data_IF_422550533723
#
_entry.id   IF_422550533723
#
_cell.length_a   1.000
_cell.length_b   1.000
_cell.length_c   1.000
_cell.angle_alpha   90.00
_cell.angle_beta   90.00
_cell.angle_gamma   90.00
#
_symmetry.space_group_name_H-M   'P 1'
#
loop_
_entity.id
_entity.type
_entity.pdbx_description
1 polymer ?
#
# COMPACT_ATOMS: atom_id res chain seq x y z
N UNK A 1 7.62 -8.98 20.95
CA UNK A 1 8.78 -8.26 22.18
C UNK A 1 9.78 -9.38 22.07
N UNK A 2 10.21 -10.61 21.14
CA UNK A 2 10.86 -11.75 21.37
C UNK A 2 12.12 -10.61 20.46
N UNK A 3 11.44 -10.51 18.95
CA UNK A 3 12.29 -10.02 17.89
C UNK A 3 13.25 -8.82 18.30
N UNK A 4 12.98 -7.71 18.70
CA UNK A 4 13.24 -6.54 19.58
C UNK A 4 14.87 -6.68 20.05
N UNK A 5 15.07 -8.52 20.89
CA UNK A 5 15.80 -8.23 21.78
C UNK A 5 17.25 -8.97 21.15
N UNK A 6 16.70 -9.81 19.43
CA UNK A 6 17.85 -9.90 18.66
C UNK A 6 19.19 -9.22 18.00
N UNK A 7 18.07 -7.66 17.68
CA UNK A 7 19.19 -6.38 17.20
C UNK A 7 20.59 -6.59 17.88
N UNK A 8 21.88 -6.45 16.98
CA UNK A 8 22.67 -6.29 17.60
C UNK A 8 23.53 -5.29 18.43
N UNK A 9 22.33 -4.19 18.13
CA UNK A 9 22.51 -2.62 19.23
C UNK A 9 21.90 -1.69 17.83
N UNK A 10 21.89 -0.38 18.51
CA UNK A 10 21.21 0.33 17.34
C UNK A 10 22.34 0.46 16.26
N UNK A 11 21.59 0.57 15.40
CA UNK A 11 22.01 0.75 13.50
C UNK A 11 21.36 1.92 12.51
N UNK A 12 22.52 2.21 11.84
CA UNK A 12 21.71 3.57 11.37
C UNK A 12 21.43 2.66 9.84
N UNK A 13 20.51 3.29 8.83
CA UNK A 13 19.82 2.91 7.78
C UNK A 13 19.53 3.79 7.09
N UNK A 14 20.17 3.80 5.21
CA UNK A 14 20.35 4.86 4.74
C UNK A 14 19.61 4.02 3.61
N UNK A 15 18.14 5.44 3.62
CA UNK A 15 17.43 4.57 2.81
C UNK A 15 16.79 5.58 1.51
N UNK A 16 17.04 4.93 0.44
CA UNK A 16 17.55 5.19 -0.94
C UNK A 16 15.55 5.40 -1.69
N UNK A 17 15.02 6.16 -1.97
CA UNK A 17 13.90 6.00 -2.07
C UNK A 17 14.01 7.34 -3.31
N UNK A 18 13.11 6.95 -4.94
CA UNK A 18 13.43 7.94 -5.95
C UNK A 18 12.96 9.13 -5.75
N UNK A 19 11.70 9.46 -5.00
CA UNK A 19 11.01 10.56 -4.73
C UNK A 19 10.61 10.49 -3.63
N UNK A 20 10.00 11.67 -2.80
CA UNK A 20 9.37 12.12 -1.70
C UNK A 20 7.90 12.51 -1.60
N UNK A 21 7.12 12.34 -2.99
CA UNK A 21 6.14 13.20 -3.14
C UNK A 21 4.85 12.41 -2.76
N UNK A 22 4.02 10.91 -2.98
CA UNK A 22 3.19 10.42 -2.85
C UNK A 22 2.86 9.09 -2.94
N UNK A 23 3.97 8.55 -3.80
CA UNK A 23 4.15 7.25 -3.95
C UNK A 23 3.97 5.84 -2.95
N UNK A 24 3.54 4.58 -2.88
CA UNK A 24 3.56 3.46 -2.15
C UNK A 24 4.88 3.57 -1.58
N UNK A 25 6.25 3.58 -1.82
CA UNK A 25 7.50 3.47 -1.77
C UNK A 25 8.06 5.17 -0.88
N UNK A 26 7.21 5.87 -1.65
CA UNK A 26 7.26 7.40 -0.66
C UNK A 26 7.08 7.24 0.73
N UNK A 27 5.54 6.68 0.89
CA UNK A 27 5.38 6.90 1.77
C UNK A 27 5.87 5.71 3.01
N UNK A 28 6.27 4.53 2.49
CA UNK A 28 6.75 3.55 3.02
C UNK A 28 7.88 3.99 3.88
N UNK A 29 9.03 4.81 3.17
CA UNK A 29 9.74 5.64 3.21
C UNK A 29 9.77 6.44 4.92
N UNK A 30 8.54 6.70 4.65
CA UNK A 30 8.50 7.73 6.38
C UNK A 30 8.30 7.41 7.11
N UNK A 31 7.33 5.65 6.91
CA UNK A 31 6.50 4.56 7.66
C UNK A 31 8.19 4.19 8.22
N UNK A 32 9.24 3.70 7.27
CA UNK A 32 10.49 2.91 7.94
C UNK A 32 11.17 4.36 9.07
N UNK A 33 11.27 4.94 8.50
CA UNK A 33 11.48 6.21 9.63
C UNK A 33 11.21 6.16 11.06
N UNK A 34 9.65 6.62 10.85
CA UNK A 34 9.16 6.03 12.08
C UNK A 34 9.45 5.08 12.93
N UNK A 35 9.37 3.93 12.45
CA UNK A 35 10.01 2.58 12.88
C UNK A 35 11.58 2.41 13.02
N UNK A 36 12.20 3.02 13.28
CA UNK A 36 13.50 3.16 12.85
C UNK A 36 13.53 3.99 14.33
N UNK A 37 12.70 5.51 14.15
CA UNK A 37 13.36 6.57 15.01
C UNK A 37 12.54 5.82 16.72
N UNK A 38 11.52 5.08 16.38
CA UNK A 38 10.85 4.90 17.84
C UNK A 38 11.35 3.59 18.39
N UNK A 39 12.46 2.89 17.65
CA UNK A 39 13.07 1.85 18.16
C UNK A 39 14.55 2.03 18.35
N UNK A 40 15.40 3.57 18.65
CA UNK A 40 16.28 3.69 18.99
C UNK A 40 17.21 3.62 17.94
N UNK A 41 16.80 3.25 16.75
CA UNK A 41 17.64 3.19 15.47
C UNK A 41 17.70 4.51 14.55
N UNK A 42 19.09 4.56 13.90
CA UNK A 42 18.26 5.94 13.24
C UNK A 42 17.94 5.72 11.38
N UNK A 43 17.50 6.58 11.06
CA UNK A 43 17.17 6.78 9.40
C UNK A 43 17.77 7.76 8.82
N UNK A 44 18.41 7.82 7.91
CA UNK A 44 19.07 8.88 6.84
C UNK A 44 18.12 8.49 5.84
N UNK A 45 17.61 9.09 5.22
CA UNK A 45 16.44 9.24 3.53
C UNK A 45 17.20 10.27 3.05
N UNK A 46 17.54 9.38 1.62
CA UNK A 46 18.40 10.06 0.42
C UNK A 46 17.35 10.00 -0.96
N UNK A 47 16.80 11.17 -1.26
CA UNK A 47 16.00 11.27 -2.35
C UNK A 47 15.64 12.68 -3.26
N UNK A 48 15.56 12.83 -4.08
CA UNK A 48 15.03 13.69 -4.79
C UNK A 48 14.26 14.47 -4.30
N UNK A 49 14.10 15.87 -3.17
CA UNK A 49 12.98 16.35 -2.59
C UNK A 49 11.29 16.41 -3.11
N UNK A 50 10.51 16.16 -2.56
CA UNK A 50 9.31 16.33 -2.42
C UNK A 50 8.65 16.78 -1.16
N UNK A 51 7.10 16.09 -1.38
CA UNK A 51 6.05 16.71 -0.16
C UNK A 51 6.50 16.11 1.49
N UNK A 52 6.95 14.51 1.03
CA UNK A 52 6.89 14.11 2.27
C UNK A 52 8.35 14.66 3.09
N UNK A 53 9.24 15.09 2.67
CA UNK A 53 10.46 15.43 3.44
C UNK A 53 10.38 15.99 4.51
N UNK A 54 8.84 17.62 4.47
CA UNK A 54 8.48 17.51 6.48
C UNK A 54 7.70 16.65 6.91
N UNK A 55 7.56 15.23 6.30
CA UNK A 55 7.00 14.09 7.04
C UNK A 55 8.33 13.05 7.70
N UNK A 56 9.38 13.52 6.87
CA UNK A 56 10.62 12.60 7.10
C UNK A 56 11.39 13.44 8.85
N UNK A 57 11.47 14.20 8.20
CA UNK A 57 11.97 15.70 9.42
C UNK A 57 11.15 15.17 10.93
N UNK A 58 9.67 15.14 10.51
CA UNK A 58 8.70 14.99 11.83
C UNK A 58 8.83 14.01 12.41
N UNK A 59 9.22 12.46 11.69
CA UNK A 59 9.48 11.41 12.17
C UNK A 59 11.07 10.94 12.69
N UNK A 60 11.41 12.54 12.68
CA UNK A 60 12.93 12.46 13.37
C UNK A 60 13.98 12.02 12.75
N UNK A 61 13.91 11.55 11.04
CA UNK A 61 14.76 11.26 10.10
C UNK A 61 15.58 12.36 9.52
N UNK A 62 16.69 11.72 9.26
CA UNK A 62 17.69 13.15 8.54
C UNK A 62 17.41 12.89 7.23
N UNK A 63 17.65 13.69 6.46
CA UNK A 63 16.93 13.83 5.07
C UNK A 63 18.50 14.42 3.86
N UNK A 64 18.58 13.95 3.15
CA UNK A 64 19.54 14.49 2.09
C UNK A 64 18.90 14.57 0.58
N UNK A 65 19.30 15.49 -0.07
CA UNK A 65 18.99 15.97 -1.04
C UNK A 65 19.87 15.11 -2.07
N UNK A 66 19.56 14.49 -3.41
CA UNK A 66 20.38 14.10 -4.32
C UNK A 66 19.22 13.54 -5.41
N UNK A 67 19.43 13.61 -6.56
CA UNK A 67 18.95 13.20 -7.51
C UNK A 67 19.16 11.33 -7.69
N UNK A 68 18.40 10.43 -7.21
CA UNK A 68 18.55 9.06 -7.61
C UNK A 68 17.86 8.65 -8.43
N UNK A 69 16.60 9.38 -8.70
CA UNK A 69 15.93 8.78 -9.78
C UNK A 69 16.17 8.92 -11.20
N UNK A 70 17.46 7.85 -11.86
CA UNK A 70 18.21 7.92 -13.19
C UNK A 70 18.38 6.59 -13.47
N UNK A 71 17.99 6.69 -15.12
CA UNK A 71 18.15 5.58 -15.81
C UNK A 71 19.53 5.80 -16.27
N UNK A 72 20.48 6.82 -16.48
CA UNK A 72 21.83 7.00 -16.84
C UNK A 72 22.59 6.32 -16.09
N UNK A 73 23.59 5.60 -16.57
CA UNK A 73 24.91 4.33 -15.94
C UNK A 73 25.91 5.62 -14.88
N UNK A 74 26.20 6.81 -15.82
CA UNK A 74 27.27 7.72 -15.17
C UNK A 74 26.96 8.17 -14.46
N UNK A 75 25.45 8.75 -14.62
CA UNK A 75 24.75 9.75 -13.11
C UNK A 75 25.07 8.18 -11.81
N UNK A 76 24.00 6.44 -12.46
CA UNK A 76 24.13 6.02 -11.08
C UNK A 76 25.56 5.63 -10.50
N UNK A 77 26.83 5.41 -11.29
CA UNK A 77 27.89 5.53 -10.58
C UNK A 77 28.36 6.45 -9.71
N UNK A 78 27.88 8.21 -10.03
CA UNK A 78 28.19 8.81 -9.06
C UNK A 78 27.43 9.45 -8.18
N UNK A 79 26.30 8.52 -8.28
CA UNK A 79 25.16 8.41 -6.91
C UNK A 79 25.59 7.52 -5.65
N UNK A 80 26.07 6.39 -6.41
CA UNK A 80 26.98 5.17 -6.11
C UNK A 80 28.06 5.68 -4.66
N UNK A 81 28.68 6.82 -5.88
CA UNK A 81 29.89 7.17 -4.91
C UNK A 81 29.50 8.01 -3.45
N UNK A 82 28.76 8.86 -3.95
CA UNK A 82 27.85 9.66 -3.16
C UNK A 82 27.53 8.77 -1.81
N UNK A 83 26.36 8.36 -2.67
CA UNK A 83 25.98 7.19 -1.09
C UNK A 83 26.72 6.13 -0.06
N UNK A 84 28.11 5.56 -0.98
CA UNK A 84 28.75 5.20 -0.27
C UNK A 84 29.90 6.09 0.48
N UNK A 85 30.15 7.27 0.60
CA UNK A 85 30.76 8.35 0.73
C UNK A 85 29.46 8.34 2.21
N UNK A 86 28.33 9.22 2.10
CA UNK A 86 27.43 9.28 3.02
C UNK A 86 27.12 7.82 3.89
N UNK A 87 27.34 6.35 3.26
CA UNK A 87 27.43 5.61 4.27
C UNK A 87 28.36 5.48 5.14
N UNK A 88 29.53 5.64 4.91
CA UNK A 88 30.92 5.44 5.54
C UNK A 88 31.10 6.66 6.92
N UNK A 89 30.72 8.05 6.28
CA UNK A 89 30.37 8.95 7.25
C UNK A 89 29.41 8.93 8.15
N UNK A 90 28.52 8.83 7.91
CA UNK A 90 27.28 8.32 9.25
C UNK A 90 27.30 6.98 9.70
N UNK A 91 28.15 6.04 9.58
CA UNK A 91 28.01 4.56 10.50
C UNK A 91 27.06 3.77 9.61
N UNK A 92 26.59 3.90 8.75
CA UNK A 92 25.48 3.12 8.21
C UNK A 92 26.01 1.61 8.39
N UNK A 93 24.94 1.18 8.69
CA UNK A 93 24.85 -0.09 8.70
C UNK A 93 24.52 -1.16 7.79
N UNK A 94 22.80 -0.27 7.06
CA UNK A 94 22.37 -1.07 6.15
C UNK A 94 22.30 -0.19 4.70
N UNK A 95 22.22 -0.51 4.14
CA UNK A 95 21.62 0.28 2.85
C UNK A 95 20.18 -0.08 1.97
N UNK A 96 19.19 0.24 2.16
CA UNK A 96 17.91 -0.08 1.91
C UNK A 96 17.08 0.51 0.86
N UNK A 97 16.93 0.55 -0.74
CA UNK A 97 16.34 0.80 -1.59
C UNK A 97 15.03 0.30 -1.76
N UNK A 98 14.11 1.34 -2.14
CA UNK A 98 12.38 1.29 -2.23
C UNK A 98 12.21 1.84 -3.34
N UNK A 99 12.84 1.22 -3.99
CA UNK A 99 12.38 1.51 -5.56
C UNK A 99 13.86 1.35 -7.21
N UNK A 100 13.18 0.81 -7.83
CA UNK A 100 14.17 0.58 -9.13
C UNK A 100 14.79 1.48 -9.55
N UNK A 101 14.64 2.71 -9.83
CA UNK A 101 15.77 3.93 -10.64
C UNK A 101 16.90 4.17 -9.54
N UNK A 102 16.74 4.14 -8.12
CA UNK A 102 17.63 4.23 -7.51
C UNK A 102 18.08 3.00 -6.93
N UNK A 103 18.08 1.82 -6.77
CA UNK A 103 19.07 0.54 -6.37
C UNK A 103 20.23 0.10 -6.71
N UNK A 104 20.24 0.54 -8.39
CA UNK A 104 21.97 0.02 -8.86
C UNK A 104 22.65 1.04 -8.09
N UNK A 105 22.50 2.38 -7.73
CA UNK A 105 23.43 3.58 -7.32
C UNK A 105 23.50 3.13 -5.95
N UNK A 106 22.64 2.26 -5.14
CA UNK A 106 22.14 2.20 -3.58
C UNK A 106 22.90 0.33 -3.70
N UNK A 107 22.74 -0.41 -4.60
CA UNK A 107 23.80 -1.89 -4.74
C UNK A 107 25.26 -1.86 -4.66
N UNK A 108 25.26 -0.56 -6.00
CA UNK A 108 26.93 -0.25 -6.09
C UNK A 108 27.59 0.46 -4.67
N UNK A 109 26.45 1.34 -3.67
CA UNK A 109 27.17 2.30 -2.74
C UNK A 109 27.32 0.80 -1.37
N UNK A 110 26.55 -0.11 -1.07
CA UNK A 110 26.80 -0.91 -0.27
C UNK A 110 27.76 -1.82 -0.62
N UNK A 111 27.93 -2.47 -1.96
CA UNK A 111 29.31 -3.11 -2.31
C UNK A 111 30.64 -2.80 -1.81
N UNK A 112 30.73 -1.16 -2.15
CA UNK A 112 31.61 -0.37 -1.60
C UNK A 112 31.74 -0.47 -0.36
N UNK A 113 30.53 0.05 0.43
CA UNK A 113 30.88 0.55 1.77
C UNK A 113 30.91 -0.68 2.26
N UNK A 114 30.79 -2.06 1.64
CA UNK A 114 31.17 -3.34 2.68
C UNK A 114 29.76 -3.41 3.61
N UNK A 115 28.59 -3.10 3.41
CA UNK A 115 27.53 -3.42 4.23
C UNK A 115 26.10 -3.98 3.36
N UNK A 116 25.19 -4.50 4.23
CA UNK A 116 24.19 -5.14 3.50
C UNK A 116 23.71 -4.18 2.68
N UNK A 117 22.79 -5.04 1.53
CA UNK A 117 21.79 -4.20 0.54
C UNK A 117 20.56 -4.93 0.70
N UNK A 118 19.66 -4.20 1.07
CA UNK A 118 17.97 -4.70 1.18
C UNK A 118 17.00 -4.04 0.09
N UNK A 119 16.24 -4.18 -0.25
CA UNK A 119 15.28 -3.96 -0.97
C UNK A 119 13.52 -4.09 -0.92
N UNK A 120 12.92 -3.47 -0.84
CA UNK A 120 11.52 -3.53 -0.41
C UNK A 120 10.41 -3.04 -2.12
N UNK A 121 9.65 -4.36 -2.87
CA UNK A 121 8.36 -4.39 -3.61
C UNK A 121 7.54 -3.77 -2.93
N UNK A 122 7.10 -2.92 -3.85
CA UNK A 122 5.77 -2.64 -3.34
C UNK A 122 4.59 -2.36 -4.56
N UNK A 123 5.16 -3.08 -5.59
CA UNK A 123 4.74 -3.11 -7.18
C UNK A 123 4.99 -4.32 -7.53
N UNK A 124 4.81 -4.89 -8.61
CA UNK A 124 5.19 -5.35 -9.96
C UNK A 124 5.60 -4.79 -10.82
N UNK A 125 6.94 -4.80 -11.38
CA UNK A 125 6.99 -4.06 -12.72
C UNK A 125 6.75 -5.06 -14.18
N UNK A 126 6.22 -3.81 -14.76
CA UNK A 126 6.21 -4.41 -16.25
C UNK A 126 7.82 -4.75 -17.00
N UNK A 127 7.45 -5.77 -17.40
CA UNK A 127 8.23 -6.07 -18.82
C UNK A 127 8.69 -6.61 -20.00
N UNK A 128 8.98 -5.50 -20.82
CA UNK A 128 8.54 -5.35 -22.01
C UNK A 128 9.60 -6.30 -23.05
N UNK A 129 10.96 -6.41 -22.57
CA UNK A 129 11.95 -6.72 -22.95
C UNK A 129 12.81 -7.41 -21.80
N UNK A 130 14.42 -8.36 -22.38
CA UNK A 130 15.03 -8.83 -21.60
C UNK A 130 16.38 -7.42 -21.20
N UNK A 131 16.17 -6.37 -21.41
CA UNK A 131 16.91 -5.42 -20.80
C UNK A 131 16.03 -4.69 -19.30
N UNK A 132 14.57 -4.84 -19.82
CA UNK A 132 14.24 -4.11 -18.50
C UNK A 132 13.80 -5.37 -17.64
N UNK A 133 14.11 -6.72 -17.41
CA UNK A 133 14.35 -7.48 -17.32
C UNK A 133 15.57 -7.34 -16.35
N UNK A 134 16.49 -7.36 -16.85
CA UNK A 134 18.30 -7.13 -16.75
C UNK A 134 17.89 -5.45 -15.50
N UNK A 135 17.44 -4.34 -16.06
CA UNK A 135 17.24 -3.49 -15.18
C UNK A 135 16.61 -3.87 -13.82
N UNK A 136 15.52 -4.10 -13.72
CA UNK A 136 14.30 -4.60 -12.50
C UNK A 136 15.44 -6.13 -11.59
N UNK A 137 16.19 -6.31 -12.60
CA UNK A 137 16.75 -7.40 -11.32
C UNK A 137 17.71 -7.35 -10.40
N UNK A 138 17.90 -5.63 -10.05
CA UNK A 138 18.64 -5.40 -8.95
C UNK A 138 17.74 -5.21 -7.96
N UNK A 139 16.70 -5.24 -8.18
CA UNK A 139 15.70 -5.08 -7.08
C UNK A 139 15.54 -6.89 -6.08
N UNK A 140 16.03 -7.53 -7.23
CA UNK A 140 16.12 -9.46 -6.12
C UNK A 140 17.25 -9.29 -6.03
N UNK A 141 18.42 -8.76 -5.89
CA UNK A 141 19.54 -8.42 -5.86
C UNK A 141 20.04 -8.27 -4.43
N UNK A 142 19.31 -8.03 -2.96
CA UNK A 142 19.43 -7.57 -1.61
C UNK A 142 20.02 -9.04 -0.86
N UNK A 143 20.71 -8.81 -0.04
CA UNK A 143 20.91 -9.81 0.91
C UNK A 143 19.32 -10.17 1.77
N UNK A 144 18.55 -9.29 1.75
CA UNK A 144 17.37 -9.66 2.13
C UNK A 144 16.18 -8.63 0.76
N UNK A 145 15.01 -9.25 0.19
CA UNK A 145 14.11 -9.07 -0.46
C UNK A 145 12.64 -8.69 0.08
N UNK A 146 12.68 -7.45 0.69
CA UNK A 146 10.72 -7.30 1.34
C UNK A 146 9.94 -7.29 0.17
N UNK A 147 8.61 -7.57 0.11
CA UNK A 147 7.89 -7.89 -0.72
C UNK A 147 6.19 -7.76 0.25
N UNK A 148 6.14 -6.52 -0.16
CA UNK A 148 4.76 -6.41 0.50
C UNK A 148 3.47 -6.78 0.83
N UNK A 149 2.93 -8.22 -0.27
CA UNK A 149 2.46 -9.11 -0.02
C UNK A 149 3.06 -10.59 -0.75
N UNK A 150 2.55 -11.41 -0.47
CA UNK A 150 2.68 -12.85 -0.59
C UNK A 150 2.49 -12.86 -2.24
N UNK A 151 1.64 -12.09 -2.72
CA UNK A 151 1.49 -12.31 -4.70
C UNK A 151 2.94 -11.53 -4.51
N UNK A 152 3.15 -10.44 -4.14
CA UNK A 152 4.53 -9.78 -4.84
C UNK A 152 5.92 -10.90 -4.45
N UNK A 153 5.96 -11.41 -3.39
CA UNK A 153 6.84 -12.64 -3.31
C UNK A 153 7.15 -13.61 -3.94
N UNK A 154 5.79 -14.20 -4.84
CA UNK A 154 5.91 -15.31 -5.67
C UNK A 154 6.54 -14.67 -6.65
N UNK A 155 6.04 -13.27 -7.18
CA UNK A 155 6.15 -12.47 -8.65
C UNK A 155 7.46 -12.49 -8.43
N UNK A 156 8.20 -12.20 -7.47
CA UNK A 156 9.94 -11.69 -7.34
C UNK A 156 10.59 -13.32 -7.34
N UNK A 157 9.99 -14.37 -6.85
CA UNK A 157 10.34 -16.12 -6.92
C UNK A 157 10.37 -16.37 -8.29
N UNK A 158 9.51 -16.23 -8.84
CA UNK A 158 9.12 -16.99 -10.14
C UNK A 158 9.97 -16.06 -11.14
N UNK A 159 9.93 -14.71 -11.49
CA UNK A 159 10.54 -14.10 -12.45
C UNK A 159 12.07 -14.06 -12.38
N UNK A 160 12.12 -13.89 -11.17
CA UNK A 160 14.08 -13.25 -10.84
C UNK A 160 14.77 -14.59 -10.00
N UNK A 161 14.23 -15.83 -9.88
CA UNK A 161 14.62 -16.77 -8.96
C UNK A 161 15.27 -16.62 -8.12
N UNK A 162 14.36 -15.55 -6.90
CA UNK A 162 15.44 -15.20 -5.77
C UNK A 162 14.64 -16.25 -4.50
N UNK A 163 16.13 -16.99 -4.15
CA UNK A 163 15.49 -18.10 -3.11
C UNK A 163 14.14 -17.73 -2.12
N UNK A 164 13.67 -17.96 -1.71
CA UNK A 164 12.80 -17.46 -0.67
C UNK A 164 13.13 -17.42 0.52
N UNK A 165 14.25 -18.15 0.90
CA UNK A 165 15.50 -17.51 2.08
C UNK A 165 15.79 -16.16 2.36
N UNK A 166 15.89 -15.92 1.27
CA UNK A 166 15.94 -14.69 1.16
C UNK A 166 14.52 -13.27 1.00
N UNK A 167 13.67 -13.75 0.17
CA UNK A 167 12.28 -12.58 0.39
C UNK A 167 11.60 -12.63 1.77
N UNK A 168 11.38 -11.71 2.46
CA UNK A 168 10.45 -11.38 4.06
C UNK A 168 9.46 -10.91 3.48
N UNK A 169 8.14 -11.61 3.54
CA UNK A 169 6.96 -10.64 3.53
C UNK A 169 6.71 -9.62 4.36
N UNK A 170 6.56 -8.42 4.63
CA UNK A 170 6.71 -7.34 5.13
C UNK A 170 5.35 -6.84 4.67
N UNK A 171 4.08 -6.82 4.62
CA UNK A 171 2.67 -5.81 4.66
C UNK A 171 2.99 -4.77 5.23
N UNK A 172 2.80 -4.09 4.19
CA UNK A 172 2.83 -2.11 4.38
C UNK A 172 1.96 -2.20 5.12
N UNK A 173 2.23 -1.73 6.83
CA UNK A 173 1.66 -1.60 7.80
C UNK A 173 0.99 -0.15 7.76
N UNK A 174 0.29 0.43 8.81
CA UNK A 174 -0.71 1.33 8.60
C UNK A 174 -0.91 1.64 10.77
N UNK A 175 -0.66 2.66 10.72
CA UNK A 175 -1.12 3.67 11.67
C UNK A 175 -3.03 3.78 11.79
N UNK A 176 -3.50 2.56 13.00
CA UNK A 176 -5.04 2.53 12.68
C UNK A 176 -5.87 3.43 13.74
N UNK A 177 -4.29 4.35 14.74
CA UNK A 177 -4.89 5.45 15.72
C UNK A 177 -6.38 6.41 14.99
N UNK A 178 -6.37 7.11 13.81
CA UNK A 178 -7.17 7.67 13.47
C UNK A 178 -8.55 7.26 13.01
N UNK A 179 -8.64 5.77 12.43
CA UNK A 179 -9.39 4.85 12.00
C UNK A 179 -10.20 3.95 13.23
N UNK A 180 -10.38 4.63 13.60
CA UNK A 180 -11.13 4.17 15.33
C UNK A 180 -12.77 4.72 14.82
N UNK A 181 -13.74 3.58 14.97
CA UNK A 181 -15.08 3.89 15.15
C UNK A 181 -15.67 4.54 15.84
N UNK A 182 -15.10 4.52 17.03
CA UNK A 182 -15.83 5.45 18.30
C UNK A 182 -15.13 6.58 18.84
N UNK A 183 -14.42 7.07 17.63
CA UNK A 183 -13.71 8.59 17.70
C UNK A 183 -14.30 9.65 16.61
N UNK A 184 -15.15 9.17 15.59
CA UNK A 184 -15.59 9.77 14.68
C UNK A 184 -18.03 9.91 15.62
N UNK A 185 -17.93 11.10 15.66
CA UNK A 185 -18.91 11.94 15.72
C UNK A 185 -20.30 11.71 15.11
N UNK A 186 -21.45 11.47 15.56
CA UNK A 186 -22.56 11.32 14.58
C UNK A 186 -22.32 12.47 13.87
N UNK A 187 -22.04 13.84 14.17
CA UNK A 187 -22.35 15.44 13.24
C UNK A 187 -20.89 14.88 12.24
N UNK A 188 -19.83 14.89 12.56
CA UNK A 188 -18.63 14.67 11.11
C UNK A 188 -19.51 13.84 10.39
N UNK A 189 -20.41 12.67 10.51
CA UNK A 189 -21.06 11.97 9.48
C UNK A 189 -22.27 12.49 8.90
N UNK A 190 -22.83 13.35 9.53
CA UNK A 190 -23.95 13.34 9.00
C UNK A 190 -23.98 14.89 7.99
N UNK A 191 -22.10 16.00 8.58
CA UNK A 191 -21.55 16.51 7.53
C UNK A 191 -22.07 16.36 6.14
N UNK A 192 -20.84 15.17 5.96
CA UNK A 192 -20.37 14.45 4.76
C UNK A 192 -21.45 13.66 4.16
N UNK A 193 -22.04 13.22 4.77
CA UNK A 193 -23.58 12.75 3.76
C UNK A 193 -24.46 13.96 3.55
N UNK A 194 -24.32 14.88 3.94
CA UNK A 194 -24.94 16.19 3.24
C UNK A 194 -24.27 16.64 2.12
N UNK A 195 -23.07 16.70 2.60
CA UNK A 195 -22.57 17.06 1.09
C UNK A 195 -22.13 16.46 -0.01
N UNK A 196 -22.37 14.82 0.25
CA UNK A 196 -22.54 14.38 -0.80
C UNK A 196 -24.20 14.30 -1.41
N UNK A 197 -24.94 14.82 -0.56
CA UNK A 197 -26.68 14.24 -1.27
C UNK A 197 -27.37 13.64 -0.62
N UNK A 198 -26.95 12.85 0.38
CA UNK A 198 -27.38 11.73 0.43
C UNK A 198 -28.42 12.05 1.84
N UNK A 199 -29.58 10.84 1.76
CA UNK A 199 -31.10 11.16 2.58
C UNK A 199 -30.55 10.13 3.68
N UNK A 200 -30.70 10.47 4.78
CA UNK A 200 -30.92 9.22 5.82
C UNK A 200 -30.50 7.41 5.65
N UNK A 201 -31.36 7.52 5.05
CA UNK A 201 -32.15 5.65 4.65
C UNK A 201 -31.16 5.93 3.47
N UNK A 202 -30.38 6.22 2.56
CA UNK A 202 -29.82 6.28 1.27
C UNK A 202 -28.58 4.96 1.68
N UNK A 203 -28.79 3.72 1.78
CA UNK A 203 -27.19 3.19 1.45
C UNK A 203 -26.10 3.62 0.48
N UNK A 204 -24.34 3.49 1.23
CA UNK A 204 -23.52 4.06 0.65
C UNK A 204 -22.86 3.34 0.33
N UNK A 205 -22.53 2.93 -0.98
CA UNK A 205 -21.38 2.19 -1.79
C UNK A 205 -20.07 2.98 -1.58
N UNK A 206 -18.90 3.23 -1.02
CA UNK A 206 -17.88 3.76 -1.31
C UNK A 206 -17.02 3.61 -2.01
N UNK A 207 -16.51 4.25 -2.90
CA UNK A 207 -15.38 3.75 -4.12
C UNK A 207 -14.34 4.83 -3.76
N UNK A 208 -12.56 4.92 -3.03
CA UNK A 208 -11.92 5.30 -2.48
C UNK A 208 -10.49 4.83 -3.48
N UNK A 209 -9.78 6.24 -3.50
CA UNK A 209 -8.33 6.34 -4.52
C UNK A 209 -8.91 7.17 -5.99
N UNK A 210 -7.77 7.43 -5.98
CA UNK A 210 -7.68 8.08 -7.26
C UNK A 210 -8.41 7.89 -8.63
N UNK A 211 -9.04 8.94 -9.02
CA UNK A 211 -9.56 8.66 -10.18
C UNK A 211 -8.85 8.37 -11.66
N UNK A 212 -8.12 7.47 -11.89
CA UNK A 212 -7.55 6.64 -13.15
C UNK A 212 -8.31 5.20 -13.41
N UNK A 213 -8.35 5.10 -15.20
CA UNK A 213 -8.62 3.83 -15.15
C UNK A 213 -7.95 2.54 -14.27
N UNK A 214 -7.18 2.82 -14.07
CA UNK A 214 -6.64 0.97 -13.34
C UNK A 214 -7.43 1.25 -11.99
N UNK A 215 -8.03 1.64 -11.51
CA UNK A 215 -8.68 1.69 -10.54
C UNK A 215 -10.03 1.63 -10.45
N UNK A 216 -10.37 1.16 -11.64
CA UNK A 216 -12.08 0.38 -12.15
C UNK A 216 -13.05 1.06 -11.47
N UNK A 217 -12.95 2.49 -11.62
CA UNK A 217 -14.13 3.37 -11.32
C UNK A 217 -15.33 2.79 -12.37
N UNK A 218 -14.71 2.64 -13.16
CA UNK A 218 -15.93 2.25 -14.59
C UNK A 218 -16.31 1.14 -14.59
N UNK A 219 -16.00 0.63 -13.25
CA UNK A 219 -16.56 -0.85 -13.39
C UNK A 219 -17.65 -1.19 -11.83
N UNK A 220 -17.20 -0.02 -11.37
CA UNK A 220 -18.17 0.16 -10.04
C UNK A 220 -19.83 1.14 -11.23
N UNK A 221 -19.31 2.14 -12.28
CA UNK A 221 -21.01 2.40 -12.77
C UNK A 221 -21.41 1.61 -13.19
N UNK A 222 -20.59 0.25 -14.01
CA UNK A 222 -21.52 -0.51 -14.52
C UNK A 222 -22.38 -1.51 -13.87
N UNK A 223 -21.46 -2.00 -12.73
CA UNK A 223 -22.35 -2.55 -11.39
C UNK A 223 -23.33 -1.61 -10.73
N UNK A 224 -23.13 -0.57 -10.37
CA UNK A 224 -24.53 0.23 -10.42
C UNK A 224 -25.56 -0.21 -11.13
N UNK A 225 -25.25 0.18 -12.72
CA UNK A 225 -26.53 -0.03 -13.16
C UNK A 225 -27.39 -1.31 -13.02
N UNK A 226 -26.19 -2.09 -13.29
CA UNK A 226 -26.84 -3.84 -12.95
C UNK A 226 -27.65 -3.74 -11.36
N UNK A 227 -27.35 -3.31 -10.76
CA UNK A 227 -28.18 -3.30 -9.05
C UNK A 227 -29.46 -2.33 -9.85
N UNK A 228 -29.29 -1.25 -10.49
CA UNK A 228 -30.20 -0.59 -10.90
C UNK A 228 -31.76 -1.63 -12.00
N UNK A 229 -31.13 -2.42 -12.74
CA UNK A 229 -31.99 -3.33 -13.41
C UNK A 229 -32.62 -4.24 -12.48
N UNK A 230 -32.11 -4.91 -11.67
CA UNK A 230 -32.52 -5.62 -10.38
C UNK A 230 -33.30 -4.80 -9.46
N UNK A 231 -33.67 -4.02 -9.71
CA UNK A 231 -34.85 -3.20 -8.98
C UNK A 231 -34.20 -2.48 -7.87
N UNK A 232 -32.52 -2.30 -7.55
CA UNK A 232 -31.90 -1.78 -6.59
C UNK A 232 -32.18 0.02 -7.21
N UNK A 233 -32.66 0.60 -6.19
CA UNK A 233 -33.08 2.32 -6.11
C UNK A 233 -31.86 3.05 -4.91
N UNK A 234 -32.12 2.43 -3.90
CA UNK A 234 -32.37 3.41 -2.56
C UNK A 234 -30.66 2.81 -2.32
N UNK A 235 -29.65 2.82 -3.42
CA UNK A 235 -28.31 3.28 -2.74
C UNK A 235 -27.47 4.74 -3.64
N UNK A 236 -26.53 4.72 -2.83
CA UNK A 236 -25.20 5.59 -3.71
C UNK A 236 -24.11 5.33 -3.48
N UNK A 237 -23.34 5.31 -4.89
CA UNK A 237 -22.04 4.73 -5.00
C UNK A 237 -21.02 6.50 -5.04
N UNK A 238 -20.64 6.50 -4.00
CA UNK A 238 -19.88 7.65 -3.88
C UNK A 238 -18.34 7.69 -4.11
N UNK A 239 -18.01 8.45 -5.17
CA UNK A 239 -16.22 8.67 -5.73
C UNK A 239 -15.94 9.78 -4.99
N UNK A 240 -14.65 8.88 -4.38
CA UNK A 240 -13.78 9.91 -3.10
C UNK A 240 -12.16 9.72 -3.62
N UNK A 241 -11.61 10.85 -4.45
CA UNK A 241 -10.41 10.61 -4.89
C UNK A 241 -10.16 11.87 -5.83
N UNK A 242 -8.94 11.98 -6.20
CA UNK A 242 -8.53 12.64 -6.88
C UNK A 242 -8.29 12.50 -8.19
N UNK A 243 -8.37 13.35 -9.93
CA UNK A 243 -7.71 12.84 -10.59
C UNK A 243 -6.02 13.45 -10.88
N UNK A 244 -5.81 14.01 -10.76
CA UNK A 244 -4.30 14.61 -10.14
C UNK A 244 -4.41 14.76 -12.11
N UNK A 245 -4.92 15.58 -12.48
CA UNK A 245 -4.98 15.88 -13.82
C UNK A 245 -4.61 14.79 -15.06
N UNK A 246 -5.85 13.73 -14.66
CA UNK A 246 -6.10 12.79 -15.62
C UNK A 246 -7.60 13.14 -16.20
N UNK A 247 -7.65 14.59 -16.58
CA UNK A 247 -9.06 14.66 -16.69
C UNK A 247 -9.83 14.38 -18.34
N UNK A 248 -9.09 13.32 -18.84
CA UNK A 248 -9.67 12.54 -19.96
C UNK A 248 -10.23 11.67 -19.38
N UNK A 249 -9.70 10.68 -18.26
CA UNK A 249 -10.59 9.36 -17.49
C UNK A 249 -11.32 9.66 -17.19
N UNK A 250 -11.46 11.31 -16.37
CA UNK A 250 -12.43 11.95 -15.67
C UNK A 250 -14.07 11.83 -16.30
N UNK A 251 -13.53 12.78 -17.43
CA UNK A 251 -14.38 12.61 -18.82
C UNK A 251 -15.30 11.71 -19.24
N UNK A 252 -14.29 11.05 -19.65
CA UNK A 252 -14.75 9.58 -20.22
C UNK A 252 -15.57 8.50 -19.14
N UNK A 253 -15.70 8.57 -17.47
CA UNK A 253 -16.04 8.28 -16.77
C UNK A 253 -17.45 9.02 -16.46
N UNK A 254 -17.78 10.66 -16.60
CA UNK A 254 -18.57 10.74 -16.91
C UNK A 254 -19.68 10.38 -18.01
N UNK A 255 -19.01 10.39 -19.13
CA UNK A 255 -20.03 9.80 -20.18
C UNK A 255 -20.32 8.73 -19.73
N UNK A 256 -19.91 7.97 -19.53
CA UNK A 256 -20.05 6.47 -19.19
C UNK A 256 -21.01 6.79 -18.37
N UNK A 257 -21.72 7.51 -16.63
CA UNK A 257 -22.68 7.86 -16.06
C UNK A 257 -23.83 8.14 -16.63
N UNK A 258 -23.48 9.48 -18.04
CA UNK A 258 -24.81 9.74 -18.67
C UNK A 258 -25.58 8.61 -19.48
N UNK A 259 -24.34 8.21 -20.39
CA UNK A 259 -24.96 6.69 -21.36
C UNK A 259 -25.78 5.85 -20.84
N UNK A 260 -25.48 5.46 -19.32
CA UNK A 260 -25.56 4.19 -18.31
C UNK A 260 -27.10 4.39 -17.62
N UNK A 261 -27.44 5.48 -17.79
CA UNK A 261 -28.56 6.25 -16.51
C UNK A 261 -28.51 6.09 -15.39
N UNK A 262 -27.07 5.71 -15.01
CA UNK A 262 -26.52 6.11 -13.93
C UNK A 262 -26.73 7.30 -12.85
N UNK A 263 -26.63 8.64 -13.29
CA UNK A 263 -26.68 9.84 -12.36
C UNK A 263 -27.11 9.68 -11.15
N UNK A 264 -28.73 9.27 -10.69
CA UNK A 264 -29.15 9.63 -9.63
C UNK A 264 -28.69 8.31 -8.34
N UNK A 265 -27.71 7.55 -8.76
CA UNK A 265 -27.35 6.30 -7.92
C UNK A 265 -25.29 6.40 -8.54
N UNK A 266 -25.21 7.41 -8.62
CA UNK A 266 -23.23 7.83 -8.60
C UNK A 266 -23.07 9.29 -8.36
N UNK A 267 -22.14 9.42 -7.72
CA UNK A 267 -21.62 10.82 -7.40
C UNK A 267 -20.09 10.86 -7.00
N UNK A 268 -19.81 11.82 -7.78
CA UNK A 268 -18.08 12.01 -7.76
C UNK A 268 -18.20 13.24 -6.34
N UNK A 269 -17.37 13.22 -5.53
CA UNK A 269 -17.33 13.98 -4.67
C UNK A 269 -15.67 14.32 -4.50
N UNK A 270 -15.92 15.75 -3.86
CA UNK A 270 -14.77 16.47 -3.73
C UNK A 270 -13.53 15.60 -3.11
N UNK A 271 -12.14 15.74 -3.62
CA UNK A 271 -11.04 14.77 -1.99
C UNK A 271 -12.16 15.16 -0.73
N UNK A 272 -11.97 14.09 0.01
CA UNK A 272 -12.28 14.27 1.69
C UNK A 272 -11.00 14.09 2.90
N UNK A 273 -11.07 15.50 3.33
CA UNK A 273 -9.59 15.16 4.19
C UNK A 273 -9.82 14.68 5.70
N UNK A 274 -11.06 14.38 5.85
CA UNK A 274 -11.68 13.17 6.77
C UNK A 274 -12.12 12.07 6.57
N UNK A 275 -11.24 11.33 5.68
CA UNK A 275 -11.25 10.03 5.75
C UNK A 275 -12.13 8.93 6.85
N UNK A 276 -11.48 8.78 8.16
CA UNK A 276 -12.06 8.19 8.98
C UNK A 276 -14.13 8.79 9.18
N UNK A 277 -14.41 9.91 8.62
CA UNK A 277 -15.80 10.23 8.74
C UNK A 277 -16.24 9.37 7.24
N UNK A 278 -15.67 9.33 6.20
CA UNK A 278 -15.77 9.08 4.77
C UNK A 278 -16.26 7.14 5.16
N UNK A 279 -15.30 6.76 5.45
CA UNK A 279 -15.58 5.20 6.04
C UNK A 279 -16.66 5.16 6.82
N UNK A 280 -16.83 6.01 7.98
CA UNK A 280 -17.93 5.82 8.43
C UNK A 280 -19.79 5.85 8.38
N UNK A 281 -19.12 6.67 7.41
CA UNK A 281 -20.81 7.31 6.79
C UNK A 281 -20.76 6.17 5.83
N UNK A 282 -20.10 5.31 5.17
CA UNK A 282 -20.05 4.57 4.29
C UNK A 282 -20.88 3.31 4.88
N UNK A 283 -21.69 1.86 3.66
CA UNK A 283 -21.86 0.74 4.67
C UNK A 283 -21.12 -0.30 3.66
N UNK A 284 -20.58 0.24 2.56
CA UNK A 284 -20.24 -0.72 1.98
C UNK A 284 -18.76 0.03 1.30
N UNK A 285 -17.89 -0.54 1.64
CA UNK A 285 -16.85 -0.14 1.01
C UNK A 285 -15.68 -0.73 -0.65
N UNK A 286 -15.80 -0.27 -1.69
CA UNK A 286 -15.59 -0.85 -2.87
C UNK A 286 -13.45 -0.78 -3.20
N UNK A 287 -12.88 -1.65 -3.68
CA UNK A 287 -11.88 -1.78 -4.72
C UNK A 287 -12.07 -1.98 -5.66
N UNK A 288 -12.31 -1.72 -6.53
CA UNK A 288 -12.06 -1.90 -8.09
C UNK A 288 -11.27 -2.29 -9.24
N UNK A 289 -10.21 -2.32 -8.16
CA UNK A 289 -9.32 -2.39 -9.33
C UNK A 289 -9.00 -3.03 -10.61
N UNK A 290 -8.38 -2.69 -11.58
CA UNK A 290 -8.00 -3.77 -12.95
C UNK A 290 -6.66 -3.97 -13.26
N UNK A 291 -5.94 -3.59 -12.35
CA UNK A 291 -4.03 -4.11 -12.02
C UNK A 291 -3.98 -4.41 -11.05
N UNK A 292 -2.84 -5.54 -11.34
CA UNK A 292 -2.51 -5.53 -9.62
C UNK A 292 -1.94 -4.24 -8.49
N UNK A 293 -2.73 -4.46 -7.66
CA UNK A 293 -1.99 -3.49 -6.79
C UNK A 293 -1.49 -4.05 -6.00
N UNK A 294 -0.52 -3.45 -4.53
CA UNK A 294 0.14 -3.90 -3.91
C UNK A 294 -1.11 -3.93 -2.37
N UNK A 295 -0.60 -4.04 -0.88
CA UNK A 295 -1.89 -3.23 -0.03
C UNK A 295 -2.51 -2.33 -0.05
N UNK A 296 -3.50 -2.17 -0.90
CA UNK A 296 -4.31 -1.36 -0.27
C UNK A 296 -4.66 -0.67 0.54
N UNK A 297 -4.05 0.86 1.06
CA UNK A 297 -4.10 1.50 2.26
C UNK A 297 -5.20 2.02 2.04
N UNK A 298 -6.66 2.28 1.99
CA UNK A 298 -7.89 2.39 2.07
C UNK A 298 -8.87 1.19 2.44
N UNK A 299 -8.49 0.16 2.21
CA UNK A 299 -8.95 -1.33 2.04
C UNK A 299 -8.60 -1.88 3.78
N UNK A 300 -7.54 -1.10 4.07
CA UNK A 300 -6.99 -1.33 5.49
C UNK A 300 -7.58 -0.62 6.83
N UNK A 301 -8.30 0.78 5.99
CA UNK A 301 -8.80 2.17 6.60
C UNK A 301 -10.16 1.74 6.76
N UNK A 302 -10.71 1.38 5.63
CA UNK A 302 -12.41 0.66 5.95
C UNK A 302 -12.63 -0.49 6.36
N UNK A 303 -11.35 -1.80 6.82
CA UNK A 303 -11.87 -2.61 7.74
C UNK A 303 -11.28 -2.30 8.74
N UNK A 304 -10.73 -1.27 9.45
CA UNK A 304 -10.05 -1.03 10.39
C UNK A 304 -11.65 -0.27 11.53
N UNK A 305 -12.43 0.46 10.46
CA UNK A 305 -13.84 1.69 10.50
C UNK A 305 -14.75 0.48 10.69
N UNK A 306 -14.61 -0.79 10.79
CA UNK A 306 -15.70 -1.64 10.41
C UNK A 306 -16.21 -1.85 9.64
N UNK A 307 -16.24 -1.56 8.44
CA UNK A 307 -16.65 -1.44 7.23
C UNK A 307 -16.81 -2.76 6.27
N UNK A 308 -17.19 -3.47 6.32
CA UNK A 308 -17.72 -4.54 5.23
C UNK A 308 -16.97 -3.81 3.94
N UNK A 309 -16.19 -5.16 3.62
CA UNK A 309 -15.40 -4.77 2.52
C UNK A 309 -15.60 -5.81 1.14
N UNK A 310 -16.01 -4.75 -0.21
CA UNK A 310 -16.03 -5.82 -1.68
C UNK A 310 -14.75 -5.11 -2.56
N UNK A 311 -13.60 -6.31 -2.58
CA UNK A 311 -12.47 -6.34 -3.42
C UNK A 311 -12.55 -6.94 -4.58
N UNK A 312 -11.92 -6.18 -5.79
CA UNK A 312 -11.23 -7.02 -6.90
C UNK A 312 -9.36 -8.21 -6.39
N UNK A 313 -9.98 -9.21 -7.28
CA UNK A 313 -9.10 -9.88 -6.81
C UNK A 313 -7.37 -9.84 -7.22
N UNK A 314 -7.46 -8.68 -8.00
CA UNK A 314 -6.15 -7.77 -8.35
C UNK A 314 -5.88 -6.15 -7.07
N UNK A 315 -7.24 -6.40 -6.44
CA UNK A 315 -6.68 -5.26 -5.22
C UNK A 315 -6.45 -5.42 -4.50
N UNK A 316 -6.20 -6.64 -3.53
CA UNK A 316 -5.74 -6.98 -2.54
C UNK A 316 -5.89 -8.67 -2.62
N UNK A 317 -4.81 -9.00 -1.86
CA UNK A 317 -4.04 -10.41 -1.92
C UNK A 317 -5.22 -11.07 -0.84
N UNK A 318 -5.17 -12.50 -0.87
CA UNK A 318 -6.08 -13.24 0.14
C UNK A 318 -5.18 -12.72 1.76
N UNK A 319 -4.17 -12.57 1.99
CA UNK A 319 -3.96 -12.14 3.19
C UNK A 319 -4.71 -10.88 3.71
N UNK A 320 -4.94 -10.21 2.85
CA UNK A 320 -5.32 -8.42 2.79
C UNK A 320 -7.04 -8.68 3.63
N UNK A 321 -7.83 -9.56 2.76
CA UNK A 321 -9.17 -9.92 3.41
C UNK A 321 -9.37 -11.37 3.26
N UNK A 322 -10.14 -12.21 4.31
CA UNK A 322 -10.20 -13.63 3.98
C UNK A 322 -12.00 -13.75 3.14
N UNK A 323 -11.63 -14.90 2.67
CA UNK A 323 -13.06 -14.94 1.82
C UNK A 323 -12.90 -16.48 1.83
N UNK A 324 -14.33 -17.10 1.25
CA UNK A 324 -14.85 -18.19 0.94
C UNK A 324 -13.84 -18.53 -0.55
N UNK A 325 -13.41 -19.65 -0.61
CA UNK A 325 -13.51 -21.17 0.35
C UNK A 325 -12.13 -21.08 1.29
N UNK A 326 -10.85 -20.24 0.90
CA UNK A 326 -10.35 -20.09 1.79
C UNK A 326 -10.30 -19.96 3.28
N UNK A 327 -11.36 -19.92 4.01
CA UNK A 327 -11.85 -20.02 5.11
C UNK A 327 -13.54 -20.24 5.34
N UNK A 328 -14.02 -20.41 5.84
CA UNK A 328 -15.60 -20.86 6.57
C UNK A 328 -16.19 -19.61 6.12
N UNK A 329 -17.60 -19.45 6.06
CA UNK A 329 -18.46 -18.29 5.22
C UNK A 329 -18.40 -17.40 7.14
N UNK A 330 -18.70 -17.89 8.08
CA UNK A 330 -18.53 -17.39 9.13
C UNK A 330 -17.72 -17.08 9.77
N UNK A 331 -16.15 -16.95 8.79
CA UNK A 331 -15.24 -16.33 9.40
C UNK A 331 -14.48 -15.40 8.20
N UNK A 332 -15.39 -14.76 6.64
CA UNK A 332 -14.87 -13.90 6.03
C UNK A 332 -15.02 -12.58 6.62
N UNK A 333 -14.13 -11.81 5.89
CA UNK A 333 -14.03 -10.83 6.50
C UNK A 333 -14.61 -9.48 5.46
N UNK A 334 -14.53 -9.99 4.09
CA UNK A 334 -15.18 -9.13 2.99
C UNK A 334 -15.46 -10.17 2.00
N UNK A 335 -15.66 -9.76 0.69
CA UNK A 335 -15.92 -10.27 -0.88
C UNK A 335 -15.18 -10.14 -1.41
N UNK A 336 -14.78 -10.80 -2.40
CA UNK A 336 -13.90 -10.58 -3.49
C UNK A 336 -14.86 -11.05 -5.10
N UNK A 337 -14.26 -10.12 -6.03
CA UNK A 337 -14.72 -10.58 -7.39
C UNK A 337 -13.90 -10.79 -8.48
N UNK A 338 -13.71 -11.16 -9.54
CA UNK A 338 -12.65 -10.84 -10.51
C UNK A 338 -12.82 -9.98 -11.26
N UNK A 339 -11.25 -9.07 -10.89
CA UNK A 339 -11.07 -8.00 -11.93
C UNK A 339 -11.37 -7.69 -13.11
N UNK A 340 -12.29 -6.36 -13.48
CA UNK A 340 -13.10 -6.00 -14.34
C UNK A 340 -14.45 -6.67 -15.06
N UNK A 341 -15.12 -7.79 -13.97
CA UNK A 341 -16.13 -8.09 -14.06
C UNK A 341 -17.07 -7.40 -13.28
N UNK A 342 -18.38 -6.67 -13.89
CA UNK A 342 -18.60 -5.68 -13.31
C UNK A 342 -19.79 -6.77 -12.66
N UNK A 343 -20.29 -7.27 -12.90
CA UNK A 343 -21.16 -8.20 -12.51
C UNK A 343 -20.95 -9.04 -11.80
N UNK A 344 -20.06 -9.45 -11.56
CA UNK A 344 -19.58 -10.58 -9.89
C UNK A 344 -19.46 -9.58 -8.71
N UNK A 345 -18.67 -8.14 -9.15
CA UNK A 345 -18.79 -7.22 -8.46
C UNK A 345 -20.49 -6.55 -8.37
N UNK A 346 -21.17 -6.08 -9.10
CA UNK A 346 -22.86 -6.19 -9.20
C UNK A 346 -23.17 -7.17 -7.86
N UNK A 347 -23.02 -8.89 -8.64
CA UNK A 347 -23.74 -9.59 -7.07
C UNK A 347 -23.02 -9.39 -5.74
N UNK A 348 -21.73 -9.44 -5.71
CA UNK A 348 -21.31 -9.11 -4.62
C UNK A 348 -21.51 -7.55 -3.54
N UNK A 349 -21.90 -6.94 -4.30
CA UNK A 349 -22.68 -5.48 -3.52
C UNK A 349 -24.63 -6.16 -3.23
N UNK A 350 -25.47 -6.65 -4.31
CA UNK A 350 -26.66 -7.01 -4.03
C UNK A 350 -26.46 -8.20 -2.60
N UNK A 351 -25.48 -9.46 -2.48
CA UNK A 351 -25.50 -9.55 -1.41
C UNK A 351 -25.60 -9.20 0.28
N UNK A 352 -24.65 -8.27 0.17
CA UNK A 352 -24.14 -7.12 1.28
C UNK A 352 -24.95 -6.09 1.59
N UNK A 353 -25.43 -5.96 -0.08
CA UNK A 353 -26.90 -4.82 0.61
C UNK A 353 -28.27 -5.50 1.19
N UNK A 354 -28.42 -7.00 1.00
CA UNK A 354 -29.49 -7.99 0.80
C UNK A 354 -29.77 -8.43 2.28
N UNK A 355 -28.01 -8.30 2.90
CA UNK A 355 -27.79 -8.71 4.07
C UNK A 355 -28.61 -8.07 5.22
N UNK A 356 -29.03 -8.66 6.54
CA UNK A 356 -29.38 -8.41 7.82
C UNK A 356 -28.14 -7.59 7.90
N UNK A 357 -28.40 -6.12 8.82
CA UNK A 357 -27.52 -5.37 9.94
C UNK A 357 -26.56 -5.81 10.21
N UNK A 358 -26.65 -7.03 11.72
CA UNK A 358 -26.11 -7.61 12.38
C UNK A 358 -25.18 -8.46 11.53
N UNK A 359 -25.52 -8.79 10.79
CA UNK A 359 -24.50 -10.15 10.18
C UNK A 359 -23.39 -8.91 9.06
N UNK A 360 -23.75 -7.93 8.15
CA UNK A 360 -23.05 -7.05 8.02
C UNK A 360 -22.13 -6.14 8.80
N UNK A 361 -22.26 -6.11 9.93
CA UNK A 361 -21.39 -5.48 11.28
C UNK A 361 -20.16 -6.75 11.42
N UNK A 362 -21.08 -7.91 12.00
CA UNK A 362 -20.22 -9.04 12.04
C UNK A 362 -18.75 -9.21 11.20
N UNK A 363 -19.45 -9.22 9.62
CA UNK A 363 -18.36 -9.39 9.31
C UNK A 363 -17.40 -8.08 8.97
N UNK A 364 -17.88 -7.07 9.32
CA UNK A 364 -17.21 -5.85 9.20
C UNK A 364 -16.19 -5.50 10.89
N UNK A 365 -16.60 -6.12 12.02
CA UNK A 365 -15.50 -6.57 13.09
C UNK A 365 -14.79 -7.56 12.78
N UNK A 366 -15.16 -8.44 12.33
CA UNK A 366 -14.17 -9.44 12.14
C UNK A 366 -12.79 -9.03 10.78
N UNK A 367 -13.44 -7.81 9.73
CA UNK A 367 -12.23 -7.60 9.27
C UNK A 367 -11.49 -6.62 9.72
N UNK A 368 -11.62 -5.91 11.03
CA UNK A 368 -11.47 -5.06 11.88
C UNK A 368 -10.19 -5.94 12.68
N UNK A 369 -11.05 -6.56 13.34
CA UNK A 369 -10.33 -7.78 14.40
C UNK A 369 -8.95 -7.90 13.51
N UNK A 370 -8.92 -8.65 12.22
CA UNK A 370 -8.13 -9.13 11.10
C UNK A 370 -6.70 -8.20 11.01
N UNK A 371 -7.43 -6.96 10.61
CA UNK A 371 -6.32 -6.08 9.96
C UNK A 371 -5.55 -5.67 11.21
N UNK A 372 -6.17 -4.94 11.62
CA UNK A 372 -5.24 -4.50 13.69
C UNK A 372 -4.34 -5.96 13.92
N UNK A 373 -4.56 -7.09 14.08
CA UNK A 373 -4.18 -8.16 13.95
C UNK A 373 -2.53 -7.94 13.87
N UNK A 374 -2.70 -8.04 11.91
CA UNK A 374 -2.11 -8.27 10.67
C UNK A 374 -1.17 -6.99 10.08
N UNK A 375 -1.81 -5.53 10.17
CA UNK A 375 -1.00 -4.63 9.82
C UNK A 375 -1.15 -3.75 10.24
N UNK A 376 -0.56 -3.84 11.60
CA UNK A 376 -0.21 -2.51 12.41
C UNK A 376 0.90 -2.03 12.11
N UNK A 377 1.11 -1.02 12.77
CA UNK A 377 2.68 -0.73 12.92
C UNK A 377 3.26 -0.85 13.61
N UNK A 378 3.42 -2.35 14.87
CA UNK A 378 4.04 -2.65 16.01
C UNK A 378 4.12 -3.91 14.90
N UNK A 379 3.48 -4.54 13.77
CA UNK A 379 3.36 -6.43 13.76
C UNK A 379 4.57 -5.79 12.20
N UNK A 380 4.35 -4.74 11.80
CA UNK A 380 5.48 -4.17 10.45
C UNK A 380 7.05 -3.94 11.20
N UNK A 381 7.24 -3.07 12.60
CA UNK A 381 7.97 -2.99 13.23
C UNK A 381 8.82 -4.14 13.70
N UNK A 382 8.09 -5.27 14.16
CA UNK A 382 9.01 -6.53 14.56
C UNK A 382 9.10 -7.07 13.05
N UNK A 383 8.90 -6.95 12.55
CA UNK A 383 9.26 -7.85 10.99
C UNK A 383 10.37 -7.17 10.14
N UNK A 384 10.20 -5.97 10.47
CA UNK A 384 11.51 -5.22 9.47
C UNK A 384 13.04 -4.95 10.64
N UNK A 385 12.50 -5.26 12.23
CA UNK A 385 13.16 -5.06 12.42
C UNK A 385 14.09 -6.53 12.51
N UNK A 386 13.18 -7.74 12.74
CA UNK A 386 13.99 -8.76 12.37
C UNK A 386 14.64 -9.27 11.17
N UNK A 387 14.02 -8.60 9.73
CA UNK A 387 15.21 -8.90 8.63
C UNK A 387 16.46 -8.07 8.84
N UNK A 388 16.42 -6.52 9.56
CA UNK A 388 17.84 -6.14 9.59
C UNK A 388 18.41 -6.80 10.88
N UNK A 389 18.13 -7.94 11.89
CA UNK A 389 18.60 -8.27 12.95
C UNK A 389 19.59 -9.61 11.93
N UNK A 390 18.59 -10.30 10.77
CA UNK A 390 19.72 -11.58 10.51
C UNK A 390 20.48 -11.26 9.09
N UNK A 391 20.56 -9.54 9.02
CA UNK A 391 22.08 -9.35 7.66
C UNK A 391 22.75 -8.36 8.45
N UNK A 392 22.56 -7.60 9.79
CA UNK A 392 23.73 -6.59 10.20
C UNK A 392 24.40 -7.53 11.48
N UNK A 393 25.82 -7.70 10.69
CA UNK A 393 26.42 -8.49 11.81
C UNK A 393 26.48 -7.79 13.39
N UNK A 394 26.59 -8.57 14.47
CA UNK A 394 26.62 -8.51 15.36
C UNK A 394 28.50 -7.89 15.90
N UNK A 395 28.15 -7.11 16.62
CA UNK A 395 29.47 -6.47 17.14
C UNK A 395 30.07 -7.39 17.57
N UNK A 396 31.33 -7.45 16.41
CA UNK A 396 32.61 -8.53 16.81
C UNK A 396 33.00 -9.77 15.48
N UNK A 397 31.84 -9.61 14.73
CA UNK A 397 32.05 -10.74 13.99
C UNK A 397 32.04 -9.92 12.66
N UNK A 398 32.79 -11.02 11.47
CA UNK A 398 33.04 -9.93 10.28
C UNK A 398 31.98 -10.24 8.94
N UNK A 399 31.56 -9.19 8.25
CA UNK A 399 30.37 -9.10 7.52
C UNK A 399 30.18 -10.75 6.59
N UNK A 400 29.23 -11.55 6.54
CA UNK A 400 29.05 -12.89 5.92
C UNK A 400 28.92 -11.68 4.51
N UNK A 401 29.69 -11.15 3.32
CA UNK A 401 29.60 -11.21 2.35
C UNK A 401 29.52 -12.45 0.79
N UNK A 402 27.94 -12.20 0.56
CA UNK A 402 27.48 -13.04 -0.24
C UNK A 402 28.39 -13.47 -1.32
N UNK A 403 29.29 -14.62 -1.64
CA UNK A 403 30.11 -14.96 -2.76
C UNK A 403 29.60 -14.37 -4.00
N UNK A 404 29.77 -13.80 -4.92
CA UNK A 404 29.57 -13.71 -5.87
C UNK A 404 29.72 -15.31 -7.07
N UNK A 405 28.17 -15.47 -7.44
CA UNK A 405 28.33 -16.31 -8.62
C UNK A 405 27.70 -15.57 -9.84
#
# INVERSE_FOLDING_TARGET
MAAVNDMPGPITVLIVVPTLDAGAADVGAVELVRILERTDHRAIVVSRAGRLVADVIAAGGEFVALDVDTKNPLRMLSNAAVLNRLARERGCSVIHALGRSCAWSACIAARLAGIPFVTSWYKGFREQNLFKRLYNSVMARGARVIATSEQLAQLVNDRYGTPWEKIAVVPSCIDFQPFEPGKVTPERIAALRKSWGVQPSTRIILVTGRIVRRKGHHIAVQAAKRLMELGLTDFLCVFVGEDRGHTGYTGDLWDLVLSTGTMDVIRMAAPVGDMPAAYAAADIVVSAAIQPEGVQRAILEASAMARPVVVSDLAAGPDVILTAPAVPESRITGLRFAAGDAAALAAALLRLLSMPEPEAAAMGQRGRAWVLGHFNTSVGTEQILRVYGEIVPRTGQPAVLPRAH
#
